data_IF_624764004397
#
_entry.id   IF_624764004397
#
_cell.length_a   1.000
_cell.length_b   1.000
_cell.length_c   1.000
_cell.angle_alpha   90.00
_cell.angle_beta   90.00
_cell.angle_gamma   90.00
#
_symmetry.space_group_name_H-M   'P 1'
#
loop_
_entity.id
_entity.type
_entity.pdbx_description
1 polymer ?
#
# COMPACT_ATOMS: atom_id res chain seq x y z
N UNK A 1 -9.58 6.87 44.37
CA UNK A 1 -9.18 7.59 43.31
C UNK A 1 -8.92 7.26 41.70
N UNK A 2 -10.18 7.94 41.02
CA UNK A 2 -9.50 7.96 39.74
C UNK A 2 -8.70 8.77 39.40
N UNK A 3 -7.68 7.51 38.46
CA UNK A 3 -6.35 8.42 38.04
C UNK A 3 -6.68 9.19 37.08
N UNK A 4 -5.71 10.32 37.23
CA UNK A 4 -6.07 11.64 35.77
C UNK A 4 -6.08 10.91 34.41
N UNK A 5 -6.78 11.76 34.48
CA UNK A 5 -7.01 11.34 32.61
C UNK A 5 -6.01 11.80 32.06
N UNK A 6 -5.20 10.69 31.40
CA UNK A 6 -4.26 10.83 30.54
C UNK A 6 -4.23 11.81 29.24
N UNK A 7 -3.68 12.99 28.55
CA UNK A 7 -3.70 13.94 27.95
C UNK A 7 -3.01 13.17 26.46
N UNK A 8 -3.47 12.73 25.41
CA UNK A 8 -2.51 12.78 24.08
C UNK A 8 -2.65 13.71 23.38
N UNK A 9 -1.85 14.04 22.68
CA UNK A 9 -1.86 15.32 21.29
C UNK A 9 -1.15 14.30 20.20
N UNK A 10 -1.65 14.19 18.88
CA UNK A 10 -0.95 13.73 17.96
C UNK A 10 -1.26 14.36 16.83
N UNK A 11 -0.24 14.27 16.08
CA UNK A 11 -0.14 15.10 15.53
C UNK A 11 0.25 13.95 13.85
N UNK A 12 -0.81 14.69 13.19
CA UNK A 12 -1.36 13.86 11.72
C UNK A 12 -2.84 13.19 12.12
N UNK A 13 -3.42 13.26 11.01
CA UNK A 13 -5.07 12.58 11.18
C UNK A 13 -5.20 11.37 9.86
N UNK A 14 -3.71 10.94 9.42
CA UNK A 14 -3.74 9.88 8.93
C UNK A 14 -4.00 8.40 9.54
N UNK A 15 -4.13 7.16 9.09
CA UNK A 15 -4.15 5.84 9.94
C UNK A 15 -3.41 5.83 10.73
N UNK A 16 -2.19 5.50 11.30
CA UNK A 16 -1.78 6.25 12.47
C UNK A 16 -2.19 6.91 13.56
N UNK A 17 -2.90 7.76 13.06
CA UNK A 17 -3.22 8.87 14.20
C UNK A 17 -4.43 8.73 14.64
N UNK A 18 -5.82 8.44 13.15
CA UNK A 18 -7.36 8.20 13.91
C UNK A 18 -6.95 7.09 14.57
N UNK A 19 -6.59 5.61 13.72
CA UNK A 19 -6.93 4.77 14.56
C UNK A 19 -5.97 4.81 16.04
N UNK A 20 -4.97 5.63 16.22
CA UNK A 20 -4.56 5.89 17.80
C UNK A 20 -5.61 6.70 18.18
N UNK A 21 -6.79 7.70 17.97
CA UNK A 21 -6.74 8.19 18.49
C UNK A 21 -7.67 7.84 18.80
N UNK A 22 -8.94 6.55 17.97
CA UNK A 22 -9.82 5.73 18.81
C UNK A 22 -9.86 5.00 19.60
N UNK A 23 -8.12 4.68 19.26
CA UNK A 23 -7.99 3.77 21.03
C UNK A 23 -7.65 4.28 22.06
N UNK A 24 -6.89 5.69 22.01
CA UNK A 24 -7.08 6.23 23.35
C UNK A 24 -8.03 6.42 23.82
N UNK A 25 -9.53 7.24 23.02
CA UNK A 25 -10.55 7.64 23.52
C UNK A 25 -11.14 6.39 24.28
N UNK A 26 -11.27 5.42 23.11
CA UNK A 26 -11.90 4.36 23.97
C UNK A 26 -10.96 3.55 25.67
N UNK A 27 -9.80 4.00 25.77
CA UNK A 27 -9.10 3.72 27.20
C UNK A 27 -9.19 4.54 28.14
N UNK A 28 -10.14 5.51 27.71
CA UNK A 28 -10.65 6.78 28.72
C UNK A 28 -9.19 8.15 28.63
N UNK A 29 -8.95 8.21 27.90
CA UNK A 29 -7.61 8.86 27.17
C UNK A 29 -8.40 10.70 26.82
N UNK A 30 -8.16 11.59 27.23
CA UNK A 30 -8.25 12.88 26.70
C UNK A 30 -7.54 13.06 25.09
N UNK A 31 -8.35 13.45 24.27
CA UNK A 31 -7.42 12.81 22.54
C UNK A 31 -7.39 14.03 21.64
N UNK A 32 -6.06 14.93 21.27
CA UNK A 32 -6.35 15.84 20.53
C UNK A 32 -5.40 15.80 18.95
N UNK A 33 -6.21 15.77 18.00
CA UNK A 33 -5.21 15.65 16.63
C UNK A 33 -5.30 16.94 15.90
N UNK A 34 -4.45 16.93 15.62
CA UNK A 34 -3.86 18.75 14.70
C UNK A 34 -3.60 17.82 13.65
N UNK A 35 -4.12 18.19 12.26
CA UNK A 35 -4.21 17.83 11.39
C UNK A 35 -4.58 18.94 9.98
N UNK A 36 -3.62 19.24 9.03
CA UNK A 36 -3.88 20.13 7.99
C UNK A 36 -5.01 19.62 7.26
N UNK A 37 -4.75 18.70 6.92
CA UNK A 37 -5.77 18.55 5.23
C UNK A 37 -7.56 17.76 5.55
N UNK A 38 -7.28 17.28 6.54
CA UNK A 38 -8.25 16.56 7.32
C UNK A 38 -8.04 15.23 7.57
N UNK A 39 -8.94 14.54 8.44
CA UNK A 39 -8.99 13.14 9.19
C UNK A 39 -9.20 12.24 8.11
N UNK A 40 -8.20 10.88 8.36
CA UNK A 40 -8.41 10.14 6.67
C UNK A 40 -6.61 10.19 6.61
N UNK A 41 -6.08 11.29 6.10
CA UNK A 41 -4.75 12.38 5.81
C UNK A 41 -4.47 11.56 4.31
N UNK A 42 -3.22 11.37 3.56
CA UNK A 42 -2.80 11.07 2.23
C UNK A 42 -3.50 9.72 1.93
N UNK A 43 -3.85 8.94 2.98
CA UNK A 43 -4.10 7.84 2.64
C UNK A 43 -5.74 7.35 1.92
N UNK A 44 -6.16 8.14 2.57
CA UNK A 44 -7.76 8.58 2.17
C UNK A 44 -8.29 9.72 1.28
N UNK A 45 -7.44 10.91 1.34
CA UNK A 45 -7.59 12.52 0.87
C UNK A 45 -7.10 12.26 -0.82
N UNK A 46 -6.07 11.29 -0.89
CA UNK A 46 -4.90 11.73 -2.08
C UNK A 46 -4.41 9.89 -2.55
N UNK A 47 -4.17 8.91 -1.66
CA UNK A 47 -3.25 7.69 -2.19
C UNK A 47 -4.34 6.97 -2.26
N UNK A 48 -4.86 5.95 -1.21
CA UNK A 48 -5.02 4.54 -1.48
C UNK A 48 -6.62 4.55 -1.42
N UNK A 49 -7.36 5.31 -1.06
CA UNK A 49 -8.70 5.11 -1.36
C UNK A 49 -9.00 6.10 -2.98
N UNK A 50 -8.61 6.94 -2.95
CA UNK A 50 -8.63 7.38 -4.97
C UNK A 50 -8.03 6.51 -6.06
N UNK A 51 -6.44 6.22 -5.84
CA UNK A 51 -5.77 5.12 -6.17
C UNK A 51 -6.81 3.55 -6.49
N UNK A 52 -7.39 3.33 -5.28
CA UNK A 52 -8.40 2.07 -5.59
C UNK A 52 -9.34 1.89 -6.28
N UNK A 53 -10.02 3.48 -5.74
CA UNK A 53 -11.55 3.74 -6.92
C UNK A 53 -11.21 3.94 -8.38
N UNK A 54 -9.81 4.26 -8.45
CA UNK A 54 -9.36 4.14 -10.19
C UNK A 54 -9.51 3.09 -10.58
N UNK A 55 -8.97 2.18 -9.58
CA UNK A 55 -8.79 0.99 -9.89
C UNK A 55 -9.86 -0.02 -9.80
N UNK A 56 -10.77 0.14 -9.43
CA UNK A 56 -12.38 -0.65 -9.55
C UNK A 56 -12.48 -0.44 -10.60
N UNK A 57 -12.60 0.87 -11.51
CA UNK A 57 -13.13 1.86 -12.58
C UNK A 57 -12.33 0.80 -13.77
N UNK A 58 -10.75 0.26 -13.68
CA UNK A 58 -10.53 -0.12 -14.16
C UNK A 58 -9.94 -1.50 -14.85
N UNK A 59 -10.99 -2.29 -13.59
CA UNK A 59 -11.13 -3.80 -13.19
C UNK A 59 -12.25 -3.92 -14.30
N UNK A 60 -13.25 -3.03 -13.83
CA UNK A 60 -14.56 -2.96 -14.66
C UNK A 60 -14.55 -3.02 -16.25
N UNK A 61 -13.30 -2.26 -16.66
CA UNK A 61 -13.17 -2.48 -17.85
C UNK A 61 -12.20 -3.37 -18.72
N UNK A 62 -11.16 -3.86 -18.05
CA UNK A 62 -10.63 -5.48 -18.55
C UNK A 62 -12.12 -6.25 -17.96
N UNK A 63 -12.50 -6.01 -17.58
CA UNK A 63 -13.77 -7.56 -17.49
C UNK A 63 -14.71 -7.42 -18.63
N UNK A 64 -14.96 -5.93 -19.12
CA UNK A 64 -15.72 -6.07 -20.42
C UNK A 64 -14.83 -6.24 -21.70
N UNK A 65 -14.06 -6.24 -21.50
CA UNK A 65 -12.81 -6.36 -22.51
C UNK A 65 -13.01 -8.25 -22.89
N UNK A 66 -12.69 -8.41 -21.93
CA UNK A 66 -12.81 -10.28 -21.22
C UNK A 66 -14.13 -11.39 -21.52
N UNK A 67 -15.62 -10.42 -21.90
CA UNK A 67 -16.81 -11.34 -22.02
C UNK A 67 -17.17 -12.02 -22.89
N UNK A 68 -15.99 -11.77 -24.15
CA UNK A 68 -16.44 -12.53 -24.88
C UNK A 68 -16.14 -14.13 -24.82
N UNK A 69 -15.66 -14.62 -24.08
CA UNK A 69 -15.26 -15.77 -23.72
C UNK A 69 -16.93 -16.37 -22.77
N UNK A 70 -17.24 -15.32 -22.02
CA UNK A 70 -18.64 -16.00 -21.46
C UNK A 70 -19.84 -15.59 -22.64
N UNK A 71 -19.44 -15.59 -23.36
CA UNK A 71 -20.80 -15.63 -25.12
C UNK A 71 -21.61 -13.76 -24.69
N UNK A 72 -20.78 -13.07 -24.44
CA UNK A 72 -21.64 -11.63 -24.08
C UNK A 72 -20.54 -10.74 -25.09
N UNK A 73 -21.32 -10.36 -26.06
CA UNK A 73 -21.11 -9.38 -27.13
C UNK A 73 -21.13 -7.79 -26.56
N UNK A 74 -19.71 -7.59 -26.68
CA UNK A 74 -20.21 -5.41 -25.97
C UNK A 74 -20.27 -4.97 -27.77
N UNK A 75 -20.52 -3.74 -27.88
CA UNK A 75 -20.45 -2.73 -29.21
C UNK A 75 -19.15 -2.70 -29.50
N UNK A 76 -17.95 -2.90 -28.44
CA UNK A 76 -16.94 -2.48 -29.02
C UNK A 76 -16.40 -0.78 -28.73
N UNK A 77 -17.45 0.18 -28.30
CA UNK A 77 -17.41 1.31 -28.48
C UNK A 77 -17.40 1.88 -26.64
N UNK A 78 -16.63 1.09 -25.74
CA UNK A 78 -16.96 1.26 -24.60
C UNK A 78 -16.27 2.14 -24.40
N UNK A 79 -16.21 3.27 -23.75
CA UNK A 79 -15.72 4.82 -23.62
C UNK A 79 -15.55 4.92 -22.02
N UNK A 80 -14.34 5.54 -21.21
CA UNK A 80 -14.73 6.08 -20.28
C UNK A 80 -15.01 7.40 -19.73
N UNK A 81 -15.68 7.88 -19.52
CA UNK A 81 -15.69 9.22 -18.80
C UNK A 81 -15.26 9.99 -17.89
N UNK A 82 -13.97 10.37 -18.32
CA UNK A 82 -12.71 10.60 -17.42
C UNK A 82 -13.13 11.88 -16.07
N UNK A 83 -13.88 12.81 -16.92
CA UNK A 83 -14.35 13.73 -15.79
C UNK A 83 -15.72 12.79 -14.32
N UNK A 84 -16.48 12.43 -14.93
CA UNK A 84 -17.58 11.70 -13.63
C UNK A 84 -16.43 10.73 -12.87
N UNK A 85 -15.22 9.83 -13.37
CA UNK A 85 -14.53 9.05 -12.50
C UNK A 85 -13.78 9.88 -11.89
N UNK A 86 -13.22 10.82 -12.06
CA UNK A 86 -12.20 11.59 -10.69
C UNK A 86 -12.97 12.09 -10.06
N UNK A 87 -14.39 12.70 -10.63
CA UNK A 87 -15.29 13.39 -9.30
C UNK A 87 -15.96 12.18 -8.50
N UNK A 88 -16.21 10.95 -8.97
CA UNK A 88 -16.57 10.05 -8.36
C UNK A 88 -15.30 9.72 -7.19
N UNK A 89 -14.13 9.75 -7.79
CA UNK A 89 -12.73 9.75 -6.66
C UNK A 89 -12.99 10.35 -5.61
N UNK A 90 -12.73 11.86 -5.89
CA UNK A 90 -13.16 12.63 -4.77
C UNK A 90 -14.05 12.88 -3.84
N UNK A 91 -15.27 12.23 -4.53
CA UNK A 91 -16.32 12.37 -3.69
C UNK A 91 -16.63 11.31 -2.69
N UNK A 92 -16.29 9.61 -2.59
CA UNK A 92 -15.60 8.91 -2.14
C UNK A 92 -14.42 9.10 -1.07
N UNK A 93 -13.55 9.99 -1.58
CA UNK A 93 -12.44 10.09 -0.71
C UNK A 93 -12.85 11.27 0.49
N UNK A 94 -14.02 12.36 0.29
CA UNK A 94 -14.66 13.00 0.90
C UNK A 94 -15.49 12.24 1.85
N UNK A 95 -16.51 11.38 1.24
CA UNK A 95 -17.44 10.82 2.57
C UNK A 95 -16.58 9.97 3.43
N UNK A 96 -15.34 9.23 3.07
CA UNK A 96 -14.70 8.01 3.84
C UNK A 96 -13.51 9.14 4.76
N UNK A 97 -13.40 10.77 4.49
CA UNK A 97 -13.01 11.65 5.49
C UNK A 97 -13.82 11.53 6.25
N UNK A 98 -14.80 12.19 6.05
CA UNK A 98 -16.02 12.62 6.41
C UNK A 98 -16.99 11.35 7.37
N UNK A 99 -16.61 10.18 7.40
CA UNK A 99 -16.97 9.01 8.00
C UNK A 99 -16.14 8.77 9.26
N UNK A 100 -14.90 9.37 9.09
CA UNK A 100 -13.84 9.23 10.01
C UNK A 100 -13.90 10.04 11.27
N UNK A 101 -14.74 11.42 10.43
CA UNK A 101 -14.39 12.61 11.42
C UNK A 101 -15.70 12.19 12.07
N UNK A 102 -16.59 11.67 11.63
CA UNK A 102 -17.91 11.33 12.36
C UNK A 102 -17.51 10.60 13.95
N UNK A 103 -16.92 9.56 13.58
CA UNK A 103 -16.36 8.74 14.56
C UNK A 103 -15.60 8.98 15.49
N UNK A 104 -14.74 10.21 14.97
CA UNK A 104 -13.44 10.77 16.33
C UNK A 104 -14.74 11.53 16.78
N UNK A 105 -15.42 12.21 16.53
CA UNK A 105 -16.37 13.01 17.36
C UNK A 105 -17.45 12.46 18.31
N UNK A 106 -17.65 11.18 17.74
CA UNK A 106 -18.70 10.35 18.32
C UNK A 106 -17.67 9.94 19.65
N UNK A 107 -16.28 9.60 19.58
CA UNK A 107 -15.42 9.43 20.61
C UNK A 107 -15.05 10.37 21.54
N UNK A 108 -15.82 11.19 21.30
CA UNK A 108 -15.09 12.77 22.07
C UNK A 108 -13.72 12.61 22.08
N UNK A 109 -13.07 13.06 20.55
CA UNK A 109 -11.63 13.22 19.96
C UNK A 109 -11.70 14.71 19.29
N UNK A 110 -10.62 15.66 20.19
CA UNK A 110 -10.92 16.75 19.88
C UNK A 110 -9.92 17.06 18.60
N UNK A 111 -10.72 17.57 17.15
CA UNK A 111 -9.95 18.03 15.85
C UNK A 111 -9.45 19.17 16.19
N UNK A 112 -8.13 19.86 15.52
CA UNK A 112 -7.74 20.89 15.30
C UNK A 112 -7.12 21.16 14.22
N UNK A 113 -8.11 21.76 13.53
CA UNK A 113 -7.14 21.99 11.64
C UNK A 113 -6.43 22.90 11.74
N UNK A 114 -5.12 22.43 11.07
CA UNK A 114 -3.91 23.49 10.77
C UNK A 114 -2.60 22.70 11.12
N UNK A 115 -1.20 23.36 10.54
CA UNK A 115 0.09 22.78 11.28
C UNK A 115 0.33 22.80 12.69
N UNK A 116 0.65 21.60 13.06
CA UNK A 116 0.97 20.93 14.17
C UNK A 116 2.54 21.11 14.18
N UNK A 117 3.26 21.38 15.58
CA UNK A 117 4.58 21.32 16.03
C UNK A 117 5.18 20.61 17.31
N UNK A 118 5.94 20.40 17.49
CA UNK A 118 6.51 20.21 18.66
C UNK A 118 7.33 21.37 19.33
N UNK A 119 7.17 21.79 20.75
CA UNK A 119 7.85 22.95 21.02
C UNK A 119 8.92 22.07 22.24
N UNK A 120 8.51 21.03 22.45
CA UNK A 120 8.72 19.85 23.27
C UNK A 120 8.71 18.68 23.77
N UNK A 121 8.81 17.54 24.17
CA UNK A 121 8.45 16.30 24.05
C UNK A 121 6.87 16.23 24.67
N UNK A 122 6.10 17.06 25.39
CA UNK A 122 5.07 17.17 26.04
C UNK A 122 4.34 18.32 25.77
N UNK A 123 4.62 19.20 24.61
CA UNK A 123 4.43 20.56 24.25
C UNK A 123 4.06 20.46 23.12
N UNK A 124 2.55 20.61 22.38
CA UNK A 124 2.84 20.50 20.47
C UNK A 124 1.98 22.07 20.58
N UNK A 125 2.85 23.03 19.70
CA UNK A 125 2.02 24.41 18.87
C UNK A 125 1.01 24.04 18.41
N UNK A 126 0.10 24.76 18.20
CA UNK A 126 -0.89 24.67 17.31
C UNK A 126 -2.30 25.93 16.90
N UNK A 127 -2.28 25.95 15.28
CA UNK A 127 -2.88 27.06 15.44
C UNK A 127 -3.84 28.27 16.31
N UNK A 128 -4.68 27.07 17.56
CA UNK A 128 -5.49 27.31 18.42
C UNK A 128 -4.50 27.73 19.63
N UNK A 129 -3.30 27.62 19.30
CA UNK A 129 -2.19 27.90 20.63
C UNK A 129 -1.59 26.82 21.01
N UNK A 130 -0.64 26.84 22.24
CA UNK A 130 -0.04 25.09 22.86
C UNK A 130 -0.84 24.35 23.53
N UNK A 131 -1.05 22.96 23.22
CA UNK A 131 -1.29 21.50 23.62
C UNK A 131 -0.55 21.12 24.42
N UNK A 132 -0.68 20.93 26.31
CA UNK A 132 0.02 20.37 26.53
C UNK A 132 0.00 18.94 26.75
N UNK A 133 0.18 17.63 26.51
CA UNK A 133 0.09 16.34 26.57
C UNK A 133 1.11 15.38 27.61
N UNK A 134 0.51 14.37 28.22
CA UNK A 134 1.66 13.07 28.85
C UNK A 134 2.27 12.59 27.61
N UNK A 135 1.92 11.85 26.47
CA UNK A 135 2.29 11.73 25.30
C UNK A 135 1.90 12.29 24.23
N UNK A 136 3.06 11.74 23.25
CA UNK A 136 2.35 12.76 22.07
C UNK A 136 2.71 11.63 20.36
N UNK A 137 2.10 11.51 19.69
CA UNK A 137 2.05 10.68 18.50
C UNK A 137 2.53 11.12 17.20
N UNK A 138 3.50 11.45 16.41
CA UNK A 138 3.65 11.69 15.67
C UNK A 138 3.17 10.75 14.21
N UNK A 139 2.38 11.54 13.37
CA UNK A 139 1.84 10.27 12.67
C UNK A 139 1.71 11.29 10.95
N UNK A 140 2.43 12.19 10.50
CA UNK A 140 2.89 13.20 9.68
C UNK A 140 2.91 12.57 8.38
N UNK A 141 3.01 11.44 7.93
CA UNK A 141 3.06 10.58 6.44
C UNK A 141 4.19 10.86 6.16
N UNK A 142 3.93 11.06 4.80
CA UNK A 142 5.00 11.27 3.77
C UNK A 142 4.43 11.78 2.49
N UNK A 143 5.19 12.60 1.83
CA UNK A 143 4.95 12.87 0.62
C UNK A 143 5.61 12.78 -0.78
N UNK A 144 5.10 12.91 -2.45
CA UNK A 144 5.81 12.18 -3.53
C UNK A 144 7.64 13.28 -3.13
N UNK A 145 8.17 12.53 -3.75
CA UNK A 145 9.55 12.60 -4.12
C UNK A 145 9.49 13.61 -5.32
N UNK A 146 10.21 14.89 -5.14
CA UNK A 146 10.33 15.28 -6.55
C UNK A 146 11.58 15.54 -7.00
N UNK A 147 11.94 14.88 -8.45
CA UNK A 147 13.69 15.32 -9.17
C UNK A 147 14.05 16.31 -9.76
N UNK A 148 15.08 16.80 -9.34
CA UNK A 148 15.30 17.83 -10.01
C UNK A 148 15.48 17.87 -11.52
N UNK A 149 14.71 18.72 -12.79
CA UNK A 149 14.64 18.42 -13.85
C UNK A 149 13.68 18.00 -14.07
N UNK A 150 12.33 17.03 -13.59
CA UNK A 150 11.65 16.58 -13.59
C UNK A 150 9.85 17.02 -12.52
N UNK A 151 10.24 17.82 -12.52
CA UNK A 151 9.15 19.44 -11.53
C UNK A 151 7.92 18.75 -11.64
N UNK A 152 6.93 18.87 -10.95
CA UNK A 152 5.41 18.72 -11.33
C UNK A 152 4.87 20.12 -11.73
N UNK A 153 4.06 20.29 -12.97
CA UNK A 153 3.31 21.35 -13.01
C UNK A 153 2.14 21.46 -12.76
N UNK A 154 1.69 20.25 -12.25
CA UNK A 154 0.27 20.20 -12.07
C UNK A 154 -0.89 19.73 -13.61
N UNK A 155 0.00 19.93 -14.78
CA UNK A 155 -1.00 19.80 -16.02
C UNK A 155 -0.37 18.43 -16.74
N UNK A 156 0.91 18.53 -17.12
CA UNK A 156 1.67 17.27 -17.74
C UNK A 156 2.28 16.43 -17.40
N UNK A 157 3.39 16.71 -16.18
CA UNK A 157 3.88 16.78 -15.55
C UNK A 157 3.71 16.58 -13.82
N UNK A 158 2.95 15.08 -13.26
CA UNK A 158 2.19 14.50 -12.50
C UNK A 158 3.05 14.37 -11.15
N UNK A 159 2.22 14.00 -10.09
CA UNK A 159 2.34 13.25 -9.50
C UNK A 159 0.94 12.54 -9.17
N UNK A 160 0.66 11.50 -8.58
CA UNK A 160 -1.05 10.80 -8.45
C UNK A 160 -1.35 11.84 -7.84
N UNK A 161 -1.09 12.51 -7.22
CA UNK A 161 -2.03 13.41 -6.31
C UNK A 161 -3.10 14.17 -7.35
N UNK A 162 -1.78 15.04 -8.54
CA UNK A 162 -2.48 15.59 -9.31
C UNK A 162 -3.24 15.10 -10.86
N UNK A 163 -3.38 13.24 -10.50
CA UNK A 163 -4.05 12.67 -12.00
C UNK A 163 -6.06 12.96 -11.67
N UNK A 164 -5.96 13.37 -10.39
CA UNK A 164 -7.65 13.49 -10.53
C UNK A 164 -7.84 14.18 -10.63
N UNK A 165 -7.30 15.78 -11.18
CA UNK A 165 -7.58 16.99 -11.94
C UNK A 165 -7.73 17.02 -13.02
N UNK A 166 -7.02 16.29 -13.97
CA UNK A 166 -7.32 16.36 -15.64
C UNK A 166 -9.26 15.90 -15.56
N UNK A 167 -9.42 16.67 -16.81
CA UNK A 167 -10.28 16.69 -17.38
C UNK A 167 -10.62 15.42 -18.05
N UNK A 168 -9.32 14.89 -18.82
CA UNK A 168 -9.50 13.82 -19.99
C UNK A 168 -8.12 12.55 -19.37
N UNK A 169 -8.62 11.76 -19.79
CA UNK A 169 -7.46 10.38 -19.76
C UNK A 169 -6.41 10.90 -20.45
N UNK A 170 -5.24 10.76 -19.85
CA UNK A 170 -3.62 10.78 -20.90
C UNK A 170 -4.08 9.73 -22.05
N UNK A 171 -3.62 10.13 -23.60
CA UNK A 171 -3.74 9.57 -24.51
C UNK A 171 -2.28 8.27 -24.46
N UNK A 172 -1.36 9.22 -23.95
CA UNK A 172 0.28 8.56 -24.10
C UNK A 172 0.70 8.43 -22.59
N UNK A 173 0.22 7.91 -21.17
CA UNK A 173 0.96 8.17 -20.47
C UNK A 173 2.44 7.33 -20.14
N UNK A 174 3.49 8.51 -20.13
CA UNK A 174 4.90 7.64 -19.39
C UNK A 174 4.58 7.71 -17.50
N UNK A 175 5.01 6.58 -16.98
CA UNK A 175 5.13 6.75 -15.59
C UNK A 175 6.24 5.99 -15.39
N UNK A 176 7.47 7.15 -14.68
CA UNK A 176 8.61 6.86 -14.35
C UNK A 176 8.94 6.19 -12.76
N UNK A 177 9.18 5.11 -12.82
CA UNK A 177 9.49 4.35 -11.57
C UNK A 177 8.09 3.20 -11.58
N UNK A 178 8.93 1.99 -11.15
CA UNK A 178 8.04 0.57 -11.51
C UNK A 178 7.59 0.05 -10.01
N UNK A 179 7.91 0.24 -8.75
CA UNK A 179 7.45 0.13 -8.00
C UNK A 179 5.91 0.35 -7.66
N UNK A 180 5.32 0.17 -6.28
CA UNK A 180 3.52 -0.48 -6.57
C UNK A 180 2.82 0.96 -6.88
N UNK A 181 3.44 1.88 -6.63
CA UNK A 181 2.50 3.30 -7.22
C UNK A 181 2.73 3.32 -8.77
N UNK A 182 3.80 3.29 -8.88
CA UNK A 182 3.44 3.35 -10.58
C UNK A 182 3.10 1.54 -11.26
N UNK A 183 3.23 0.97 -10.72
CA UNK A 183 2.73 -0.57 -11.48
C UNK A 183 1.26 -0.22 -11.87
N UNK A 184 0.76 0.08 -10.36
CA UNK A 184 -1.12 0.38 -10.23
C UNK A 184 -1.82 1.38 -11.26
N UNK A 185 -1.21 2.44 -11.37
CA UNK A 185 -1.72 3.20 -12.17
C UNK A 185 -1.10 3.44 -13.50
N UNK A 186 -0.24 2.31 -14.00
CA UNK A 186 0.34 1.99 -15.62
C UNK A 186 -0.26 0.67 -15.99
N UNK A 187 -1.02 0.10 -14.81
CA UNK A 187 -2.02 -1.08 -15.25
C UNK A 187 -3.24 -0.17 -15.09
N UNK A 188 -3.81 0.46 -14.47
CA UNK A 188 -5.09 1.30 -14.53
C UNK A 188 -5.44 1.70 -15.41
N UNK A 189 -4.53 2.99 -16.12
CA UNK A 189 -4.54 3.62 -17.32
C UNK A 189 -4.42 3.07 -18.36
N UNK A 190 -3.90 1.86 -18.44
CA UNK A 190 -3.92 0.97 -19.57
C UNK A 190 -5.33 0.38 -20.22
N UNK A 191 -5.85 -0.42 -18.72
CA UNK A 191 -7.00 -0.97 -18.95
C UNK A 191 -8.50 0.23 -19.40
N UNK A 192 -7.77 1.26 -18.75
CA UNK A 192 -8.97 2.28 -19.15
C UNK A 192 -8.48 2.94 -21.08
N UNK A 193 -7.26 2.22 -21.38
CA UNK A 193 -7.65 2.78 -22.43
C UNK A 193 -6.55 3.81 -23.54
N UNK A 194 -5.24 4.64 -22.46
CA UNK A 194 -3.98 5.03 -22.54
C UNK A 194 -3.13 4.22 -22.81
N UNK A 195 -2.29 4.89 -24.30
CA UNK A 195 -0.95 3.89 -24.01
C UNK A 195 0.11 4.04 -22.91
N UNK A 196 0.32 3.16 -22.73
CA UNK A 196 1.47 3.39 -21.80
C UNK A 196 2.81 2.87 -21.85
N UNK A 197 3.88 3.89 -21.54
CA UNK A 197 4.91 3.57 -21.16
C UNK A 197 5.96 3.42 -19.80
N UNK A 198 6.38 2.28 -19.32
CA UNK A 198 6.15 2.31 -17.50
C UNK A 198 8.17 2.48 -17.57
N UNK A 199 9.14 3.28 -17.62
CA UNK A 199 10.28 3.14 -17.16
C UNK A 199 10.85 2.79 -16.02
N UNK A 200 11.61 1.72 -15.86
CA UNK A 200 11.50 1.35 -14.72
C UNK A 200 13.77 0.94 -14.93
N UNK A 201 14.07 1.60 -13.34
CA UNK A 201 15.72 1.53 -13.54
C UNK A 201 16.38 0.09 -13.11
N UNK A 202 14.95 -0.74 -12.81
CA UNK A 202 15.42 -1.83 -12.09
C UNK A 202 15.27 -3.06 -13.71
N UNK A 203 16.28 -3.99 -13.32
CA UNK A 203 15.80 -5.11 -14.24
C UNK A 203 14.66 -5.73 -14.64
N UNK A 204 13.80 -5.54 -13.38
CA UNK A 204 12.42 -6.43 -13.47
C UNK A 204 11.50 -5.05 -13.05
N UNK A 205 10.29 -5.09 -12.98
CA UNK A 205 9.17 -4.01 -12.03
C UNK A 205 9.20 -4.43 -11.03
N UNK A 206 8.26 -4.01 -9.76
CA UNK A 206 8.03 -4.71 -8.98
C UNK A 206 9.29 -5.02 -7.94
N UNK A 207 10.38 -4.67 -7.78
CA UNK A 207 11.59 -4.95 -7.89
C UNK A 207 11.90 -5.65 -6.38
N UNK A 208 10.65 -5.67 -5.43
CA UNK A 208 10.99 -6.19 -3.93
C UNK A 208 10.18 -7.42 -3.99
N UNK A 209 9.36 -7.36 -4.96
CA UNK A 209 8.35 -8.38 -5.19
C UNK A 209 8.82 -10.06 -5.44
N UNK A 210 7.96 -10.74 -4.91
CA UNK A 210 8.56 -12.61 -5.49
C UNK A 210 8.56 -12.60 -7.04
N UNK A 211 9.47 -12.82 -7.35
CA UNK A 211 10.30 -13.31 -8.61
C UNK A 211 9.34 -13.61 -9.68
N UNK A 212 8.50 -14.57 -9.31
CA UNK A 212 7.80 -15.19 -9.86
C UNK A 212 6.19 -14.29 -10.45
N UNK A 213 5.86 -13.64 -9.43
CA UNK A 213 4.76 -12.94 -9.25
C UNK A 213 5.41 -11.27 -10.57
N UNK A 214 6.36 -10.76 -10.28
CA UNK A 214 6.95 -9.88 -10.84
C UNK A 214 7.14 -10.24 -12.35
N UNK A 215 7.46 -10.91 -12.69
CA UNK A 215 7.61 -11.74 -14.51
C UNK A 215 6.32 -11.65 -14.47
N UNK A 216 5.38 -12.56 -14.05
CA UNK A 216 4.17 -12.57 -14.58
C UNK A 216 3.12 -11.28 -15.10
N UNK A 217 3.33 -10.75 -14.07
CA UNK A 217 2.55 -9.36 -14.26
C UNK A 217 3.39 -8.62 -15.31
N UNK A 218 4.56 -8.86 -15.32
CA UNK A 218 5.23 -7.78 -16.84
C UNK A 218 4.25 -8.09 -18.29
N UNK A 219 4.70 -9.61 -18.45
CA UNK A 219 4.58 -10.97 -19.52
C UNK A 219 2.88 -10.29 -19.65
N UNK A 220 1.80 -10.22 -18.69
CA UNK A 220 1.06 -9.79 -18.76
C UNK A 220 0.63 -8.48 -19.27
N UNK A 221 1.20 -7.71 -19.06
CA UNK A 221 1.20 -6.04 -19.69
C UNK A 221 1.79 -5.65 -21.12
N UNK A 222 2.79 -6.56 -21.47
CA UNK A 222 3.31 -6.83 -22.46
C UNK A 222 1.84 -6.94 -23.55
N UNK A 223 1.80 -8.74 -22.96
CA UNK A 223 0.42 -9.07 -23.69
C UNK A 223 -0.47 -7.49 -24.32
N UNK A 224 -0.90 -7.26 -23.32
CA UNK A 224 -2.16 -6.03 -23.35
C UNK A 224 -1.64 -4.78 -23.83
N UNK A 225 -0.26 -4.67 -24.51
CA UNK A 225 0.24 -3.40 -25.06
C UNK A 225 0.98 -2.58 -24.19
N UNK A 226 1.48 -2.79 -22.91
CA UNK A 226 2.08 -2.16 -22.19
C UNK A 226 3.58 -1.53 -22.81
N UNK A 227 3.96 -0.36 -23.09
CA UNK A 227 5.78 -0.98 -23.21
C UNK A 227 6.17 -0.60 -22.01
N UNK A 228 7.14 -1.31 -21.67
CA UNK A 228 8.00 -1.93 -20.46
C UNK A 228 9.45 -1.87 -20.34
N UNK A 229 9.85 -0.44 -20.48
CA UNK A 229 11.86 -0.08 -20.47
C UNK A 229 12.52 -0.22 -19.32
N UNK A 230 12.56 -1.89 -19.35
CA UNK A 230 13.49 -1.83 -17.91
C UNK A 230 14.79 -1.29 -18.05
N UNK A 231 16.02 -1.35 -17.18
CA UNK A 231 16.96 -0.91 -16.99
C UNK A 231 17.54 0.60 -17.68
N UNK A 232 16.22 1.38 -17.72
CA UNK A 232 15.88 2.59 -18.03
C UNK A 232 15.62 3.42 -16.84
N UNK A 233 16.36 4.82 -16.84
CA UNK A 233 16.22 5.67 -16.00
C UNK A 233 16.21 7.09 -16.53
N UNK A 234 14.96 7.74 -15.80
CA UNK A 234 14.29 8.99 -16.41
C UNK A 234 15.22 10.28 -15.49
N UNK A 235 15.90 11.11 -16.37
CA UNK A 235 17.13 11.99 -16.59
C UNK A 235 16.17 13.41 -15.96
N UNK A 236 15.53 13.58 -17.24
CA UNK A 236 14.54 14.56 -17.13
C UNK A 236 13.32 14.58 -17.47
N UNK A 237 12.43 15.40 -17.66
CA UNK A 237 11.21 15.84 -18.12
C UNK A 237 11.49 16.99 -18.52
N UNK A 238 10.58 17.42 -19.91
CA UNK A 238 10.51 18.81 -19.91
C UNK A 238 8.96 18.83 -21.30
N UNK A 239 8.01 20.06 -20.57
CA UNK A 239 7.13 20.07 -21.80
C UNK A 239 7.25 20.70 -23.11
N UNK A 240 6.70 20.09 -23.80
CA UNK A 240 6.43 20.21 -25.28
C UNK A 240 5.23 20.81 -25.78
N UNK A 241 5.26 21.40 -27.14
CA UNK A 241 3.90 21.74 -27.59
C UNK A 241 2.23 20.76 -27.41
N UNK A 242 2.92 20.02 -27.31
CA UNK A 242 1.83 19.08 -27.54
C UNK A 242 1.89 18.04 -26.68
N UNK A 243 2.47 18.01 -25.69
CA UNK A 243 2.86 17.05 -24.52
C UNK A 243 4.36 17.11 -23.81
N UNK A 244 4.63 16.18 -23.57
CA UNK A 244 6.20 16.39 -22.56
C UNK A 244 7.02 14.79 -23.38
N UNK A 245 8.52 15.66 -23.40
CA UNK A 245 9.18 14.58 -23.83
C UNK A 245 10.15 14.55 -22.03
N UNK A 246 10.24 12.82 -22.15
CA UNK A 246 11.34 12.11 -21.31
C UNK A 246 12.50 11.99 -21.72
N UNK A 247 13.80 12.66 -21.38
CA UNK A 247 14.68 12.12 -21.26
C UNK A 247 15.36 10.94 -20.60
N UNK A 248 15.74 9.73 -21.18
CA UNK A 248 16.94 9.13 -20.40
C UNK A 248 18.28 8.99 -19.89
N UNK A 249 18.82 8.41 -19.03
CA UNK A 249 19.73 8.82 -18.84
C UNK A 249 21.00 7.82 -19.93
N UNK A 250 20.80 7.13 -20.93
CA UNK A 250 21.52 7.08 -21.94
C UNK A 250 21.25 7.69 -23.10
N UNK A 251 20.55 8.50 -23.04
CA UNK A 251 20.10 9.94 -24.12
C UNK A 251 19.25 9.50 -24.94
N UNK A 252 18.23 8.32 -24.99
CA UNK A 252 17.18 7.95 -25.54
C UNK A 252 16.14 8.89 -24.80
N UNK A 253 15.27 9.82 -26.01
CA UNK A 253 13.85 10.31 -25.60
C UNK A 253 12.82 9.59 -25.99
N UNK A 254 11.62 10.18 -25.24
CA UNK A 254 10.27 9.17 -24.64
C UNK A 254 9.03 10.04 -25.12
N UNK A 255 8.24 10.63 -26.13
CA UNK A 255 7.31 11.30 -26.01
C UNK A 255 6.05 10.87 -25.54
N UNK A 256 5.33 11.59 -24.88
CA UNK A 256 3.81 10.97 -24.57
C UNK A 256 3.01 12.34 -24.36
N UNK A 257 1.63 12.55 -23.94
CA UNK A 257 0.45 13.58 -23.30
C UNK A 257 0.90 14.00 -22.00
N UNK A 258 1.38 13.04 -21.21
CA UNK A 258 1.37 13.41 -19.81
C UNK A 258 2.53 12.07 -19.39
N UNK A 259 3.43 12.73 -17.94
CA UNK A 259 4.51 12.20 -17.50
C UNK A 259 3.68 12.09 -15.88
N UNK A 260 3.93 10.85 -15.51
CA UNK A 260 3.65 9.95 -14.04
C UNK A 260 4.73 10.13 -13.24
N UNK A 261 4.84 10.96 -12.00
CA UNK A 261 6.38 10.20 -11.49
C UNK A 261 6.21 10.11 -10.38
N UNK A 262 6.87 8.60 -10.14
CA UNK A 262 6.67 7.66 -9.05
C UNK A 262 7.85 6.91 -8.16
N UNK A 263 8.85 8.13 -8.15
CA UNK A 263 9.99 7.96 -8.06
C UNK A 263 10.38 7.58 -6.49
N UNK A 264 9.39 7.55 -5.02
CA UNK A 264 9.30 7.78 -4.29
C UNK A 264 8.91 8.44 -3.22
N UNK A 265 9.10 8.56 -1.98
CA UNK A 265 8.47 9.28 -0.90
C UNK A 265 9.67 10.04 0.30
N UNK A 266 9.10 11.14 0.67
CA UNK A 266 10.12 11.87 1.63
C UNK A 266 9.24 11.80 2.65
N UNK A 267 9.84 11.41 4.11
CA UNK A 267 9.17 11.31 5.20
C UNK A 267 8.73 13.11 5.57
N UNK A 268 7.24 13.53 6.29
CA UNK A 268 6.86 15.30 7.02
C UNK A 268 7.38 14.92 8.07
N UNK A 269 9.15 15.11 7.80
CA UNK A 269 9.80 15.31 9.43
C UNK A 269 10.64 16.88 9.64
N UNK A 270 10.45 17.47 8.29
CA UNK A 270 10.85 18.71 8.53
C UNK A 270 9.97 19.78 8.93
N UNK A 271 10.31 20.62 9.90
CA UNK A 271 9.88 22.16 10.35
C UNK A 271 9.33 21.73 11.55
N UNK A 272 8.68 20.30 12.24
CA UNK A 272 7.99 19.95 13.45
C UNK A 272 8.63 20.08 14.52
N UNK A 273 9.82 21.06 14.93
CA UNK A 273 10.45 20.55 15.85
C UNK A 273 10.84 19.34 16.95
N UNK A 274 11.14 18.54 15.85
CA UNK A 274 11.84 17.36 16.22
C UNK A 274 12.88 17.77 16.85
N UNK A 275 13.91 18.11 16.67
CA UNK A 275 15.33 18.50 17.05
C UNK A 275 15.08 19.14 18.44
N UNK A 276 14.10 20.49 18.69
CA UNK A 276 13.34 20.65 20.02
C UNK A 276 13.42 19.33 21.02
N UNK A 277 12.34 18.28 20.46
CA UNK A 277 12.12 17.17 21.27
C UNK A 277 12.90 16.27 21.53
N UNK A 278 13.85 16.25 21.07
CA UNK A 278 15.16 15.43 20.98
C UNK A 278 14.68 13.93 20.28
N UNK A 279 13.74 14.28 18.50
CA UNK A 279 13.49 13.09 18.77
C UNK A 279 14.54 12.54 17.46
N UNK A 280 15.40 11.83 17.59
CA UNK A 280 16.29 11.31 15.86
C UNK A 280 15.31 10.52 15.31
N UNK A 281 16.12 11.20 13.75
CA UNK A 281 15.98 10.53 12.57
C UNK A 281 17.31 9.69 12.10
N UNK A 282 16.74 8.95 10.96
CA UNK A 282 17.86 8.07 10.13
C UNK A 282 18.69 9.18 9.08
N UNK A 283 19.36 8.93 7.91
CA UNK A 283 19.56 9.45 7.25
C UNK A 283 18.70 9.55 5.82
N UNK A 284 17.81 9.17 5.95
CA UNK A 284 17.00 9.39 4.75
C UNK A 284 15.53 10.33 5.51
N UNK A 285 15.91 11.03 6.69
CA UNK A 285 14.93 11.58 7.14
C UNK A 285 13.95 11.01 8.07
N UNK A 286 13.78 9.61 8.22
CA UNK A 286 12.64 9.44 8.77
C UNK A 286 12.75 8.74 10.36
N UNK A 287 11.51 9.41 11.06
CA UNK A 287 11.52 8.44 12.49
C UNK A 287 12.07 7.48 12.79
N UNK A 288 13.56 7.22 13.73
CA UNK A 288 13.79 6.30 14.24
C UNK A 288 12.53 6.01 15.50
N UNK A 289 12.33 4.66 15.46
CA UNK A 289 11.44 3.99 16.68
C UNK A 289 11.46 2.52 16.75
N UNK A 290 10.97 2.44 17.94
CA UNK A 290 11.11 0.53 18.11
C UNK A 290 10.20 0.23 17.76
N UNK A 291 10.06 -1.61 18.61
CA UNK A 291 8.88 -2.68 17.92
C UNK A 291 7.42 -1.93 18.48
N UNK A 292 7.20 -0.94 19.26
CA UNK A 292 6.40 -0.51 20.07
C UNK A 292 6.19 0.99 19.68
N UNK A 293 6.99 1.34 19.17
CA UNK A 293 6.19 2.79 17.86
C UNK A 293 6.99 4.34 19.11
N UNK A 294 7.67 3.43 20.20
CA UNK A 294 8.63 4.44 21.14
C UNK A 294 9.99 5.45 20.30
N UNK A 295 10.01 6.77 20.17
CA UNK A 295 10.89 7.30 19.73
C UNK A 295 12.18 7.56 20.48
N UNK A 296 13.10 8.10 20.09
CA UNK A 296 14.68 8.68 21.19
C UNK A 296 13.93 8.95 22.55
N UNK A 297 12.59 10.27 22.32
CA UNK A 297 12.27 11.55 23.13
C UNK A 297 11.41 10.52 24.14
N UNK A 298 11.62 10.56 25.65
CA UNK A 298 10.30 9.95 26.73
C UNK A 298 9.02 10.74 25.92
N UNK A 299 8.43 9.87 26.43
CA UNK A 299 7.01 10.21 26.03
C UNK A 299 6.42 10.62 24.56
N UNK A 300 7.43 10.36 23.12
CA UNK A 300 6.98 10.87 22.08
C UNK A 300 7.08 9.52 21.54
N UNK A 301 6.13 9.17 20.39
CA UNK A 301 5.75 7.94 19.88
C UNK A 301 5.81 8.52 18.21
N UNK A 302 6.09 8.01 17.08
CA UNK A 302 5.38 7.59 15.78
C UNK A 302 4.87 6.69 15.22
N UNK A 303 4.30 6.80 14.19
CA UNK A 303 3.22 5.93 13.55
C UNK A 303 3.04 6.30 12.09
N UNK A 304 3.54 5.01 11.37
CA UNK A 304 2.85 5.69 9.67
C UNK A 304 4.37 5.91 8.87
N UNK A 305 4.66 6.36 7.39
CA UNK A 305 5.39 6.88 6.48
C UNK A 305 6.48 7.37 7.26
N UNK A 306 6.58 8.45 8.24
CA UNK A 306 6.64 9.25 8.83
C UNK A 306 7.80 8.38 9.84
N UNK A 307 8.19 7.03 9.83
CA UNK A 307 9.00 6.15 10.49
C UNK A 307 9.37 5.27 9.45
N UNK A 308 9.30 5.37 7.93
CA UNK A 308 9.98 4.28 6.96
C UNK A 308 9.64 3.08 7.23
N UNK A 309 9.38 2.96 8.32
CA UNK A 309 9.19 0.80 8.61
C UNK A 309 8.44 0.10 7.47
N UNK A 310 7.71 0.60 7.52
CA UNK A 310 6.61 -0.21 5.93
C UNK A 310 5.39 0.92 5.45
N UNK A 311 5.90 1.62 4.42
CA UNK A 311 4.67 2.64 3.41
C UNK A 311 3.88 2.18 3.38
N UNK A 312 2.58 1.12 4.47
CA UNK A 312 1.26 0.68 4.19
C UNK A 312 0.27 1.14 5.37
N UNK A 313 -0.86 1.45 4.91
CA UNK A 313 -1.55 1.97 6.05
C UNK A 313 -2.03 0.99 7.10
N UNK A 314 -2.47 -0.11 7.01
CA UNK A 314 -2.17 -1.19 8.04
C UNK A 314 -1.28 -1.54 8.82
N UNK A 315 -0.01 -0.98 8.73
CA UNK A 315 1.16 -0.71 9.02
C UNK A 315 1.12 0.44 9.99
N UNK A 316 0.54 1.65 9.75
CA UNK A 316 0.34 2.91 10.12
C UNK A 316 -1.00 3.10 11.08
N UNK A 317 -1.47 2.33 11.23
CA UNK A 317 -2.84 1.76 11.91
C UNK A 317 -2.52 1.01 12.96
N UNK A 318 -1.84 -0.28 13.02
CA UNK A 318 -1.03 -1.17 13.83
C UNK A 318 -0.21 -0.46 15.10
N UNK A 319 0.63 0.46 14.10
CA UNK A 319 1.72 1.32 15.06
C UNK A 319 1.13 2.52 16.22
N UNK A 320 -0.10 3.02 15.62
CA UNK A 320 -0.89 3.84 15.87
C UNK A 320 -1.67 3.38 17.29
N UNK A 321 -1.84 1.94 17.15
CA UNK A 321 -3.01 1.47 18.14
C UNK A 321 -1.55 0.99 19.17
N UNK A 322 -0.76 0.02 18.68
CA UNK A 322 0.02 -0.53 19.86
C UNK A 322 0.77 0.86 20.46
N UNK A 323 1.02 1.96 20.16
CA UNK A 323 1.61 3.39 20.74
C UNK A 323 0.62 3.69 21.49
N UNK A 324 -0.65 3.73 21.43
CA UNK A 324 -1.69 3.77 22.52
C UNK A 324 -1.76 2.97 23.75
N UNK A 325 -1.70 1.92 23.28
CA UNK A 325 -2.00 0.59 24.28
C UNK A 325 -0.53 0.97 25.03
N UNK A 326 0.34 0.72 24.87
CA UNK A 326 1.95 1.13 25.32
C UNK A 326 1.59 2.36 26.56
N UNK A 327 1.67 3.79 25.92
CA UNK A 327 1.67 4.34 26.25
C UNK A 327 0.14 4.58 27.71
N UNK A 328 -0.64 3.74 27.48
CA UNK A 328 -1.75 3.72 28.63
C UNK A 328 -1.27 2.86 29.18
N UNK A 329 -0.67 1.77 29.32
CA UNK A 329 -0.20 1.07 30.26
C UNK A 329 -0.95 -0.57 30.03
N UNK A 330 -1.18 -0.55 29.10
CA UNK A 330 -1.85 -1.78 28.31
C UNK A 330 -1.05 -2.86 27.86
N UNK A 331 -0.82 -4.14 28.17
CA UNK A 331 -0.34 -4.87 27.54
C UNK A 331 0.05 -5.15 25.95
N UNK A 332 1.08 -5.14 25.30
CA UNK A 332 1.12 -4.77 24.06
C UNK A 332 2.15 -5.84 23.42
N UNK A 333 1.62 -6.83 22.36
CA UNK A 333 2.46 -7.16 21.10
C UNK A 333 3.17 -6.44 20.45
N UNK A 334 4.74 -6.25 20.50
CA UNK A 334 5.75 -5.59 19.50
C UNK A 334 4.97 -5.90 18.21
N UNK A 335 4.60 -4.99 17.54
CA UNK A 335 5.01 -4.92 15.90
C UNK A 335 5.87 -6.28 15.15
N UNK A 336 5.03 -7.35 14.06
CA UNK A 336 6.28 -8.42 13.76
C UNK A 336 5.48 -8.05 12.52
N UNK A 337 7.12 -7.39 11.73
CA UNK A 337 6.87 -7.32 10.03
C UNK A 337 6.92 -8.52 9.57
N UNK A 338 7.61 -9.33 9.66
CA UNK A 338 7.41 -10.43 8.83
C UNK A 338 6.14 -11.67 8.68
N UNK A 339 5.25 -10.97 9.72
CA UNK A 339 3.57 -10.94 9.48
C UNK A 339 2.48 -10.30 8.94
N UNK A 340 3.25 -9.11 8.35
CA UNK A 340 2.49 -7.78 7.71
C UNK A 340 2.19 -8.71 5.62
N UNK A 341 0.86 -8.68 6.26
CA UNK A 341 0.47 -9.22 4.41
C UNK A 341 0.15 -7.44 3.76
N UNK A 342 0.88 -7.86 2.95
CA UNK A 342 0.46 -6.55 1.74
C UNK A 342 0.38 -6.96 0.34
N UNK A 343 -1.02 -5.81 -0.57
CA UNK A 343 -1.22 -6.25 -2.04
C UNK A 343 -1.13 -4.87 -2.58
N UNK A 344 -0.19 -5.58 -3.83
CA UNK A 344 -0.05 -4.33 -4.84
C UNK A 344 -1.77 -4.98 -5.92
N UNK A 345 -2.30 -4.01 -5.67
CA UNK A 345 -3.80 -3.52 -6.63
C UNK A 345 -3.99 -3.41 -8.29
N UNK A 346 -2.64 -4.59 -8.93
CA UNK A 346 -2.59 -4.19 -10.09
C UNK A 346 -3.73 -5.99 -10.94
N UNK A 347 -4.00 -5.72 -11.97
CA UNK A 347 -5.02 -6.90 -12.76
C UNK A 347 -3.96 -7.79 -13.40
N UNK A 348 -3.64 -9.15 -13.11
CA UNK A 348 -4.17 -9.76 -11.46
C UNK A 348 -3.45 -9.03 -10.37
N UNK A 349 -3.97 -8.84 -9.48
CA UNK A 349 -3.47 -8.59 -8.34
C UNK A 349 -2.48 -9.25 -7.57
N UNK A 350 -1.30 -8.94 -6.76
CA UNK A 350 -0.05 -9.61 -5.79
C UNK A 350 -0.48 -9.13 -4.72
N UNK A 351 -0.47 -10.17 -4.02
CA UNK A 351 -0.67 -10.06 -2.41
C UNK A 351 0.58 -11.33 -1.41
N UNK A 352 0.86 -10.58 -0.84
CA UNK A 352 2.16 -11.33 0.02
C UNK A 352 1.78 -11.66 1.52
N UNK A 353 2.37 -12.38 2.02
CA UNK A 353 2.85 -12.15 3.42
C UNK A 353 4.02 -13.26 3.70
N UNK A 354 4.38 -12.72 4.91
CA UNK A 354 5.75 -13.98 5.81
C UNK A 354 7.14 -13.86 4.99
N UNK A 355 7.54 -15.16 5.00
CA UNK A 355 8.90 -15.30 4.23
C UNK A 355 8.52 -15.36 2.49
N UNK A 356 10.17 -14.58 2.02
CA UNK A 356 9.93 -14.23 0.64
C UNK A 356 10.72 -15.07 -0.39
N UNK A 357 11.03 -15.72 -1.25
CA UNK A 357 11.51 -16.41 -2.16
C UNK A 357 12.77 -15.72 -2.06
N UNK A 358 13.06 -14.47 -2.08
CA UNK A 358 14.63 -14.25 -1.67
C UNK A 358 15.74 -14.08 -0.76
N UNK A 359 14.59 -14.19 0.25
CA UNK A 359 14.85 -14.83 1.70
C UNK A 359 15.41 -16.24 1.73
N UNK A 360 14.80 -17.17 1.10
CA UNK A 360 14.98 -18.38 1.02
C UNK A 360 16.24 -18.67 0.09
N UNK A 361 16.34 -17.93 -1.15
CA UNK A 361 17.16 -17.96 -2.15
C UNK A 361 18.75 -17.79 -1.27
N UNK A 362 18.91 -16.42 -1.04
CA UNK A 362 19.58 -15.64 0.22
C UNK A 362 20.14 -16.74 1.31
N UNK A 363 19.81 -17.91 1.41
CA UNK A 363 20.07 -19.12 2.69
C UNK A 363 19.60 -18.50 4.17
N UNK A 364 19.03 -17.20 4.59
CA UNK A 364 18.13 -16.39 5.38
C UNK A 364 17.18 -16.82 6.11
N UNK A 365 16.53 -17.92 5.58
CA UNK A 365 15.56 -18.92 5.93
C UNK A 365 15.34 -20.08 5.11
N UNK A 366 15.32 -20.95 5.83
CA UNK A 366 15.06 -22.44 5.44
C UNK A 366 13.76 -22.70 4.85
N UNK A 367 13.52 -23.15 3.84
CA UNK A 367 11.76 -23.35 3.87
C UNK A 367 11.44 -24.39 2.37
N UNK A 368 10.45 -24.99 2.25
CA UNK A 368 10.27 -25.35 1.05
C UNK A 368 9.43 -24.50 0.20
N UNK A 369 9.10 -24.54 -0.83
CA UNK A 369 8.05 -23.78 -1.43
C UNK A 369 7.07 -24.63 -2.37
N UNK A 370 6.13 -24.28 -3.09
CA UNK A 370 4.88 -24.91 -4.02
C UNK A 370 4.87 -23.68 -4.69
N UNK A 371 4.39 -24.13 -6.31
CA UNK A 371 3.79 -22.64 -6.64
C UNK A 371 2.70 -23.29 -7.19
N UNK A 372 1.24 -23.42 -7.66
CA UNK A 372 0.42 -24.03 -8.15
C UNK A 372 -0.17 -22.91 -9.12
N UNK A 373 -0.39 -22.85 -10.41
CA UNK A 373 -1.41 -22.01 -11.56
C UNK A 373 -2.75 -21.96 -11.03
N UNK A 374 -3.27 -20.81 -11.19
CA UNK A 374 -5.04 -21.24 -11.09
C UNK A 374 -5.03 -21.19 -12.03
N UNK A 375 -4.83 -21.49 -13.28
CA UNK A 375 -5.27 -22.08 -14.84
C UNK A 375 -6.16 -23.68 -14.53
N UNK A 376 -5.57 -24.10 -13.20
CA UNK A 376 -5.97 -25.48 -12.89
C UNK A 376 -7.49 -25.47 -12.39
N UNK A 377 -7.48 -24.56 -11.51
CA UNK A 377 -8.51 -24.15 -10.42
C UNK A 377 -9.75 -24.09 -11.11
N UNK A 378 -11.01 -25.03 -10.99
CA UNK A 378 -12.35 -25.12 -11.90
C UNK A 378 -12.92 -23.29 -11.76
N UNK A 379 -13.00 -22.51 -10.55
CA UNK A 379 -13.42 -21.47 -10.60
C UNK A 379 -12.70 -20.90 -11.80
N UNK A 380 -11.63 -20.49 -11.58
CA UNK A 380 -10.54 -19.89 -12.20
C UNK A 380 -11.03 -19.99 -13.76
N UNK A 381 -11.26 -21.29 -14.18
CA UNK A 381 -11.46 -21.79 -15.47
C UNK A 381 -12.92 -21.25 -16.48
N UNK A 382 -13.58 -21.22 -14.97
CA UNK A 382 -15.08 -20.61 -15.04
C UNK A 382 -15.57 -18.80 -15.48
N UNK A 383 -14.12 -18.19 -14.76
CA UNK A 383 -13.99 -17.16 -15.10
C UNK A 383 -13.02 -16.33 -15.95
N UNK A 384 -13.00 -17.45 -16.94
CA UNK A 384 -11.81 -17.23 -18.15
C UNK A 384 -10.74 -16.81 -17.32
N UNK A 385 -10.17 -17.20 -15.89
CA UNK A 385 -8.44 -16.62 -14.95
C UNK A 385 -7.49 -17.81 -15.72
N UNK A 386 -6.55 -17.28 -16.52
CA UNK A 386 -5.23 -18.05 -17.02
C UNK A 386 -4.11 -17.56 -16.37
N UNK A 387 -3.85 -16.30 -16.06
CA UNK A 387 -3.20 -15.87 -15.39
C UNK A 387 -2.82 -15.49 -14.07
N UNK A 388 -2.43 -16.34 -12.98
CA UNK A 388 -2.20 -16.86 -11.52
C UNK A 388 -1.56 -17.54 -10.89
N UNK A 389 -1.08 -17.59 -9.63
CA UNK A 389 -0.97 -18.63 -8.86
C UNK A 389 -0.88 -18.21 -7.55
N UNK A 390 -1.29 -19.59 -7.12
CA UNK A 390 -0.95 -19.25 -5.44
C UNK A 390 0.62 -20.24 -5.30
N UNK A 391 1.11 -19.26 -4.52
CA UNK A 391 2.54 -20.39 -3.47
C UNK A 391 2.97 -19.86 -2.04
N UNK A 392 2.82 -21.00 -1.42
CA UNK A 392 3.49 -21.66 -0.39
C UNK A 392 4.54 -21.07 -0.18
N UNK A 393 5.30 -21.18 1.57
CA UNK A 393 6.45 -21.88 1.94
C UNK A 393 6.32 -22.42 2.97
N UNK A 394 6.85 -23.30 3.71
CA UNK A 394 6.29 -24.31 5.01
C UNK A 394 7.80 -24.77 5.50
N UNK A 395 8.13 -25.10 6.34
CA UNK A 395 9.37 -25.23 7.50
C UNK A 395 9.46 -26.29 7.12
N UNK A 396 10.74 -26.89 6.59
CA UNK A 396 11.18 -28.38 6.56
C UNK A 396 11.05 -28.72 7.67
N UNK A 397 10.55 -30.28 7.59
CA UNK A 397 10.22 -31.23 9.00
C UNK A 397 8.90 -30.85 9.95
N UNK A 398 8.89 -29.57 10.03
CA UNK A 398 7.35 -29.17 11.06
C UNK A 398 6.26 -28.58 10.31
N UNK A 399 6.49 -28.53 8.89
CA UNK A 399 5.64 -27.97 8.13
C UNK A 399 4.21 -26.82 8.07
N UNK A 400 5.25 -25.77 8.97
CA UNK A 400 4.37 -24.78 9.20
C UNK A 400 4.55 -23.42 8.52
N UNK A 401 3.65 -23.10 7.98
CA UNK A 401 3.23 -21.94 7.00
C UNK A 401 4.28 -20.70 7.18
N UNK A 402 5.22 -20.71 6.76
CA UNK A 402 6.16 -19.72 7.15
C UNK A 402 5.93 -17.86 6.02
N UNK A 403 5.15 -18.30 4.96
CA UNK A 403 4.56 -17.35 3.92
C UNK A 403 3.75 -17.71 3.06
N UNK A 404 3.35 -16.77 1.89
CA UNK A 404 3.10 -16.88 0.99
C UNK A 404 2.48 -16.16 -0.04
N UNK A 405 2.65 -16.43 -1.56
CA UNK A 405 2.19 -15.21 -2.74
C UNK A 405 0.81 -15.43 -3.35
N UNK A 406 0.00 -14.67 -3.51
CA UNK A 406 -1.17 -15.20 -4.50
C UNK A 406 -0.97 -14.22 -5.63
N UNK A 407 -1.10 -14.97 -6.65
CA UNK A 407 -1.54 -14.15 -7.99
C UNK A 407 -2.68 -14.15 -8.40
N UNK A 408 -3.50 -13.03 -8.74
CA UNK A 408 -4.98 -13.75 -9.04
C UNK A 408 -6.09 -12.66 -8.85
N UNK A 409 -7.18 -12.75 -9.41
CA UNK A 409 -8.76 -11.71 -9.29
C UNK A 409 -8.71 -11.50 -7.60
N UNK A 410 -8.87 -10.66 -6.61
CA UNK A 410 -8.79 -10.31 -5.88
C UNK A 410 -7.98 -11.09 -4.47
N UNK A 411 -6.68 -11.08 -4.99
CA UNK A 411 -5.71 -11.78 -4.11
C UNK A 411 -5.17 -10.92 -2.84
N UNK A 412 -5.75 -9.88 -2.77
CA UNK A 412 -6.22 -9.27 -1.63
C UNK A 412 -6.77 -9.68 -0.42
N UNK A 413 -8.02 -10.39 -0.63
CA UNK A 413 -9.21 -11.11 -0.14
C UNK A 413 -8.44 -12.44 0.24
N UNK A 414 -7.95 -12.97 -0.98
CA UNK A 414 -7.51 -14.47 -1.00
C UNK A 414 -5.88 -14.12 -0.04
N UNK A 415 -5.63 -14.04 0.58
CA UNK A 415 -4.59 -13.84 1.34
C UNK A 415 -4.63 -13.82 3.04
N UNK A 416 -5.56 -13.62 2.91
CA UNK A 416 -6.19 -13.57 4.46
C UNK A 416 -6.19 -15.04 5.74
N UNK A 417 -6.77 -16.09 4.51
CA UNK A 417 -6.06 -17.60 5.12
C UNK A 417 -4.70 -17.89 5.26
N UNK A 418 -3.88 -17.27 4.50
CA UNK A 418 -2.22 -17.58 4.24
C UNK A 418 -1.84 -16.47 5.73
N UNK A 419 -2.34 -15.49 6.24
CA UNK A 419 -1.61 -14.26 6.91
C UNK A 419 -2.08 -15.51 8.12
N UNK A 420 -3.44 -15.71 8.37
CA UNK A 420 -3.70 -16.45 9.83
C UNK A 420 -3.04 -17.39 9.95
N UNK A 421 -3.01 -18.33 8.66
CA UNK A 421 -1.58 -19.64 8.67
C UNK A 421 -0.43 -19.22 9.27
N UNK A 422 0.17 -17.96 9.09
CA UNK A 422 1.83 -17.19 9.60
C UNK A 422 1.45 -16.75 10.88
N UNK A 423 0.43 -15.94 11.06
CA UNK A 423 0.04 -15.60 12.51
C UNK A 423 0.10 -16.84 13.73
N UNK A 424 -0.42 -17.81 13.05
CA UNK A 424 -1.00 -18.79 14.41
C UNK A 424 -0.22 -19.80 14.43
N UNK A 425 0.69 -19.84 13.41
CA UNK A 425 1.70 -20.73 13.31
C UNK A 425 1.55 -21.99 12.63
N UNK A 426 -0.23 -22.45 11.84
CA UNK A 426 -0.66 -23.55 11.74
C UNK A 426 0.02 -24.14 10.44
N UNK A 427 0.03 -25.54 10.44
CA UNK A 427 0.72 -26.12 9.34
C UNK A 427 0.04 -26.36 7.82
N UNK A 428 0.84 -27.21 7.16
CA UNK A 428 0.15 -27.06 5.97
C UNK A 428 -0.98 -28.35 5.78
N UNK A 429 -0.79 -29.19 6.54
CA UNK A 429 -1.85 -30.00 7.04
C UNK A 429 -3.14 -29.48 7.64
N UNK A 430 -2.81 -28.94 8.78
CA UNK A 430 -3.98 -28.18 9.32
C UNK A 430 -4.96 -27.14 8.27
N UNK A 431 -4.28 -26.48 7.37
CA UNK A 431 -4.46 -25.42 6.16
C UNK A 431 -5.22 -26.81 4.89
N UNK A 432 -4.49 -27.57 4.78
CA UNK A 432 -5.43 -28.71 4.29
C UNK A 432 -6.59 -29.09 4.17
N UNK A 433 -6.59 -29.49 5.02
CA UNK A 433 -7.54 -30.30 5.75
C UNK A 433 -8.99 -29.26 6.52
N UNK A 434 -8.98 -28.05 6.01
CA UNK A 434 -9.54 -26.97 6.46
C UNK A 434 -10.54 -27.08 5.10
N UNK A 435 -11.83 -27.25 5.61
CA UNK A 435 -12.84 -26.89 4.48
C UNK A 435 -12.96 -25.50 3.70
N UNK A 436 -13.25 -25.82 2.41
CA UNK A 436 -13.36 -24.52 1.71
C UNK A 436 -14.32 -24.90 0.68
N UNK A 437 -15.09 -23.61 0.16
CA UNK A 437 -16.39 -23.88 -0.20
C UNK A 437 -15.86 -24.23 -2.09
N UNK A 438 -16.65 -25.37 -2.76
CA UNK A 438 -16.51 -25.48 -4.21
C UNK A 438 -17.53 -25.07 -5.39
N UNK A 439 -16.92 -24.39 -5.99
CA UNK A 439 -15.58 -24.21 -6.44
C UNK A 439 -15.41 -22.86 -6.09
N UNK A 440 -13.60 -22.69 -5.35
CA UNK A 440 -13.58 -21.85 -5.30
C UNK A 440 -12.03 -20.99 -5.33
N UNK A 441 -11.90 -20.15 -5.57
CA UNK A 441 -10.17 -19.85 -5.56
C UNK A 441 -9.20 -20.08 -4.59
N UNK A 442 -10.19 -20.04 -3.31
CA UNK A 442 -9.43 -20.01 -1.79
C UNK A 442 -9.46 -21.65 -1.71
N UNK A 443 -10.10 -22.68 -2.67
CA UNK A 443 -9.40 -23.87 -3.28
C UNK A 443 -8.27 -24.22 -3.07
N UNK A 444 -7.48 -23.34 -4.45
CA UNK A 444 -6.07 -23.40 -4.87
C UNK A 444 -4.95 -22.88 -3.31
N UNK A 445 -5.24 -22.32 -2.37
CA UNK A 445 -4.54 -22.20 -1.01
C UNK A 445 -4.76 -23.82 -0.54
N UNK A 446 -5.82 -24.30 -0.38
CA UNK A 446 -5.50 -25.52 0.73
C UNK A 446 -5.04 -26.70 -0.37
N UNK A 447 -5.10 -26.69 -1.94
CA UNK A 447 -4.33 -27.86 -2.56
C UNK A 447 -3.12 -27.73 -2.75
N UNK A 448 -2.47 -26.26 -2.49
CA UNK A 448 -1.14 -25.71 -2.47
C UNK A 448 -0.54 -26.47 -0.98
N UNK A 449 -0.99 -26.46 -0.30
CA UNK A 449 -0.95 -26.94 0.89
C UNK A 449 -0.78 -28.72 1.16
N UNK A 450 -2.11 -29.45 0.16
CA UNK A 450 -2.01 -30.86 0.75
C UNK A 450 -1.04 -31.08 -0.20
N UNK A 451 -0.18 -30.69 -1.03
CA UNK A 451 0.96 -30.68 -1.85
C UNK A 451 2.40 -30.39 -1.31
N UNK A 452 2.47 -29.96 -0.44
CA UNK A 452 3.19 -29.25 0.60
C UNK A 452 3.12 -30.49 1.59
N UNK A 453 2.32 -30.90 1.82
CA UNK A 453 2.29 -32.17 2.99
C UNK A 453 3.43 -32.91 2.86
N UNK A 454 3.91 -33.81 3.99
CA UNK A 454 4.16 -34.69 4.18
C UNK A 454 4.33 -35.87 3.89
N UNK A 455 3.89 -36.44 2.85
CA UNK A 455 3.47 -37.63 2.65
C UNK A 455 4.43 -38.50 2.39
N UNK A 456 5.17 -39.11 3.71
CA UNK A 456 6.19 -39.97 3.89
C UNK A 456 7.16 -39.99 2.25
N UNK A 457 8.09 -38.64 2.58
CA UNK A 457 9.50 -39.23 1.84
C UNK A 457 10.32 -40.16 2.61
N UNK A 458 9.60 -39.94 4.12
CA UNK A 458 10.00 -40.98 4.85
C UNK A 458 9.80 -43.07 5.00
N UNK A 459 9.39 -43.29 3.71
CA UNK A 459 9.10 -44.78 4.30
C UNK A 459 10.02 -44.79 2.93
N UNK A 460 10.99 -45.90 4.26
CA UNK A 460 12.61 -45.89 3.17
C UNK A 460 11.98 -47.30 2.22
#
# INVERSE_FOLDING_TARGET
>A
MTLPQQRIAILGGGPGGYEAALVGAQLGADVTIVDEDGPGGACVLTDCVPSKTLIETSTAMTFLHATAHLGISTSGTESVDACHVYRRIKDLATAQSDDITARLNAEGVRLIQGKGRLKSPNVVHTPEGDVEADAVLIATGAHPRVLPGAEPDGERILTWRQLYDLDELPDNLIVIGSGVTGAEFAAAYLALGSHVTLVSSRQRVLPHEDEDAATLIEDVWRRRGMTVLSQSRGQSVRRDKNGVVVTLTDGREISGSHCLMTVGMIPNTEGIGLDDAGVKRDAGGFIEVDRVSRTSAHGVYAAGDCTGVLMLASVAAMQGRIAMWHTLGEAVHPIRLGHVAATIFTDPEIATVGVTQRAVNQGEVLARSLKMPLATNPRAKMRGVSDGFVKLFTSPGTGVVLGGVVVGPRASELIMPISLAVELQLTADQLAHTFTVYPSLSGSIGETARRLMDFAADNP
#
